data_IF_570916817122
#
_entry.id   IF_570916817122
#
_cell.length_a   1.000
_cell.length_b   1.000
_cell.length_c   1.000
_cell.angle_alpha   90.00
_cell.angle_beta   90.00
_cell.angle_gamma   90.00
#
_symmetry.space_group_name_H-M   'P 1'
#
loop_
_entity.id
_entity.type
_entity.pdbx_description
1 polymer ?
#
# COMPACT_ATOMS: atom_id res chain seq x y z
N UNK A 1 0.79 9.48 11.72
CA UNK A 1 -0.17 8.16 11.33
C UNK A 1 0.10 7.11 12.03
N UNK A 2 -0.71 6.01 12.42
CA UNK A 2 -1.36 4.81 12.72
C UNK A 2 0.14 4.10 12.89
N UNK A 3 0.94 4.43 11.40
CA UNK A 3 2.28 3.35 10.98
C UNK A 3 3.02 3.71 12.11
N UNK A 4 3.62 5.46 12.22
CA UNK A 4 4.62 5.55 12.85
C UNK A 4 4.54 5.50 14.42
N UNK A 5 3.43 5.20 15.03
CA UNK A 5 3.12 4.66 16.29
C UNK A 5 3.79 3.12 16.60
N UNK A 6 3.60 2.19 15.46
CA UNK A 6 4.29 0.85 14.98
C UNK A 6 5.54 0.87 14.74
N UNK A 7 6.40 1.64 14.29
CA UNK A 7 7.70 1.95 13.82
C UNK A 7 8.00 3.18 13.38
N UNK A 8 9.18 3.73 14.48
CA UNK A 8 9.39 5.79 14.19
C UNK A 8 9.59 5.86 13.04
N UNK A 9 9.15 6.95 12.65
CA UNK A 9 9.68 7.26 10.84
C UNK A 9 11.23 7.35 10.91
N UNK A 10 12.09 7.87 12.24
CA UNK A 10 13.40 7.85 12.38
C UNK A 10 14.44 6.63 11.93
N UNK A 11 13.53 5.62 11.97
CA UNK A 11 13.97 4.20 11.91
C UNK A 11 13.73 3.62 10.48
N UNK A 12 12.69 4.01 9.90
CA UNK A 12 12.59 4.20 8.26
C UNK A 12 13.78 4.66 7.69
N UNK A 13 14.10 5.80 8.44
CA UNK A 13 14.73 6.55 7.66
C UNK A 13 16.10 6.06 7.33
N UNK A 14 16.38 5.87 8.16
CA UNK A 14 17.96 4.49 8.43
C UNK A 14 18.21 3.73 6.86
N UNK A 15 17.08 3.39 6.39
CA UNK A 15 17.07 2.27 5.03
C UNK A 15 15.76 2.71 3.76
N UNK A 16 15.98 4.13 3.31
CA UNK A 16 15.24 4.54 2.51
C UNK A 16 15.49 6.29 2.67
N UNK A 17 15.34 6.87 1.38
CA UNK A 17 16.24 7.99 1.06
C UNK A 17 15.31 9.17 1.55
N UNK A 18 13.71 9.01 2.12
CA UNK A 18 12.90 9.99 2.42
C UNK A 18 11.83 9.35 3.22
N UNK A 19 11.02 10.06 3.90
CA UNK A 19 10.10 9.68 4.96
C UNK A 19 9.14 10.57 5.04
N UNK A 20 8.23 10.58 4.19
CA UNK A 20 6.98 11.35 4.32
C UNK A 20 5.99 11.46 5.26
N UNK A 21 5.58 12.10 6.13
CA UNK A 21 4.16 12.46 6.89
C UNK A 21 2.97 13.29 6.95
N UNK A 22 2.28 12.55 7.48
CA UNK A 22 0.65 13.99 7.55
C UNK A 22 1.16 14.89 8.09
N UNK A 23 2.67 14.95 9.07
CA UNK A 23 2.06 16.64 9.54
C UNK A 23 4.14 16.76 10.06
N UNK A 24 4.35 17.63 9.27
CA UNK A 24 5.66 17.59 9.44
C UNK A 24 6.09 19.63 10.55
N UNK A 25 6.60 19.66 11.41
CA UNK A 25 6.48 20.81 11.30
C UNK A 25 6.88 22.08 10.24
N UNK A 26 6.41 23.25 10.44
CA UNK A 26 6.23 24.56 8.96
C UNK A 26 7.59 24.42 8.24
N UNK A 27 8.47 24.23 9.10
CA UNK A 27 10.05 25.06 8.77
C UNK A 27 10.58 23.92 7.48
N UNK A 28 9.92 22.96 7.53
CA UNK A 28 10.45 22.22 6.23
C UNK A 28 9.70 22.25 4.63
N UNK A 29 10.10 22.79 3.97
CA UNK A 29 9.23 22.19 2.56
C UNK A 29 9.08 21.20 2.45
N UNK A 30 7.35 21.23 2.28
CA UNK A 30 6.27 20.07 1.83
C UNK A 30 6.83 19.56 0.36
N UNK A 31 7.39 18.76 0.19
CA UNK A 31 6.92 18.05 -1.65
C UNK A 31 5.27 17.97 -1.18
N UNK A 32 4.32 18.15 -2.08
CA UNK A 32 3.00 18.16 -2.36
C UNK A 32 2.93 17.20 -2.31
N UNK A 33 1.62 16.54 -1.86
CA UNK A 33 0.95 15.15 -2.83
C UNK A 33 1.24 14.97 -4.30
N UNK A 34 1.12 15.84 -4.58
CA UNK A 34 1.34 16.21 -6.17
C UNK A 34 2.15 15.52 -6.86
N UNK A 35 3.59 16.63 -6.09
CA UNK A 35 4.75 16.31 -6.48
C UNK A 35 5.19 14.62 -6.13
N UNK A 36 4.88 14.73 -4.99
CA UNK A 36 5.02 13.17 -4.20
C UNK A 36 4.75 11.94 -5.46
N UNK A 37 3.42 12.39 -5.99
CA UNK A 37 2.41 11.23 -6.54
C UNK A 37 3.35 11.45 -8.14
N UNK A 38 3.58 12.66 -9.01
CA UNK A 38 4.60 12.50 -9.74
C UNK A 38 6.31 11.87 -9.71
N UNK A 39 6.84 12.06 -8.65
CA UNK A 39 7.78 11.63 -8.50
C UNK A 39 8.00 9.72 -8.59
N UNK A 40 7.64 9.19 -8.37
CA UNK A 40 7.33 7.77 -8.21
C UNK A 40 6.97 7.04 -9.56
N UNK A 41 7.82 6.41 -10.54
CA UNK A 41 7.53 5.87 -11.40
C UNK A 41 6.54 4.46 -11.23
N UNK A 42 6.77 3.90 -9.77
CA UNK A 42 5.29 3.36 -9.19
C UNK A 42 5.26 3.67 -7.46
N UNK A 43 3.80 3.37 -7.58
CA UNK A 43 3.91 3.66 -6.62
C UNK A 43 3.09 2.49 -5.59
N UNK A 44 3.63 1.89 -4.36
CA UNK A 44 3.14 0.76 -3.90
C UNK A 44 3.11 1.54 -2.02
N UNK A 45 2.00 0.76 -2.27
CA UNK A 45 1.19 0.41 -0.73
C UNK A 45 1.33 -0.81 0.28
N UNK A 46 2.49 -0.84 0.76
CA UNK A 46 3.13 -2.25 1.99
C UNK A 46 3.06 -1.59 3.03
N UNK A 47 2.70 -2.52 4.18
CA UNK A 47 1.13 -3.25 3.80
C UNK A 47 -0.31 -2.36 3.69
N UNK A 48 -1.36 -2.32 2.91
CA UNK A 48 -2.06 -1.93 2.31
C UNK A 48 -3.68 -2.76 3.55
N UNK A 49 -3.73 -1.38 4.81
CA UNK A 49 -4.63 -1.94 5.51
C UNK A 49 -6.19 -1.95 4.65
N UNK A 50 -7.33 -2.54 5.06
CA UNK A 50 -8.41 -2.53 5.00
C UNK A 50 -9.35 -1.27 4.99
N UNK A 51 -8.56 -0.29 5.46
CA UNK A 51 -8.96 1.33 6.02
C UNK A 51 -8.22 2.10 4.79
N UNK A 52 -7.08 1.81 4.65
CA UNK A 52 -6.74 2.30 2.81
C UNK A 52 -7.36 2.21 1.87
N UNK A 53 -7.47 0.83 1.79
CA UNK A 53 -8.23 -0.12 0.66
C UNK A 53 -9.73 0.91 0.28
N UNK A 54 -10.05 0.53 1.42
CA UNK A 54 -11.74 1.89 1.62
C UNK A 54 -11.62 2.70 1.29
N UNK A 55 -10.76 3.53 1.29
CA UNK A 55 -10.37 5.30 1.44
C UNK A 55 -9.96 5.05 -0.12
N UNK A 56 -9.22 4.05 -0.57
CA UNK A 56 -8.72 4.38 -2.23
C UNK A 56 -9.97 4.13 -3.20
N UNK A 57 -10.63 2.96 -2.78
CA UNK A 57 -11.61 2.46 -3.71
C UNK A 57 -13.05 3.39 -3.71
N UNK A 58 -13.04 4.90 -2.60
CA UNK A 58 -14.10 5.54 -2.53
C UNK A 58 -13.44 6.43 -2.98
N UNK A 59 -12.48 7.36 -3.53
CA UNK A 59 -11.89 8.74 -3.71
C UNK A 59 -11.42 9.33 -2.10
N UNK A 60 -11.78 8.77 -0.86
CA UNK A 60 -11.49 9.50 0.08
C UNK A 60 -9.66 9.75 0.40
N UNK A 61 -9.34 10.91 0.33
CA UNK A 61 -7.80 11.62 0.57
C UNK A 61 -7.62 12.10 1.94
N UNK A 62 -8.04 11.35 3.59
CA UNK A 62 -8.26 11.85 4.41
C UNK A 62 -6.61 12.20 4.93
N UNK A 63 -5.84 11.53 4.69
CA UNK A 63 -4.45 11.54 4.85
C UNK A 63 -3.37 11.94 3.27
N UNK A 64 -2.22 12.25 3.51
CA UNK A 64 -0.86 12.15 2.39
C UNK A 64 -0.86 11.16 1.79
N UNK A 65 -0.40 9.69 2.36
CA UNK A 65 -0.95 8.31 1.75
C UNK A 65 -2.25 8.79 0.79
N UNK A 66 -3.37 8.74 1.17
CA UNK A 66 -5.00 8.49 0.49
C UNK A 66 -4.65 9.80 -0.72
N UNK A 67 -4.61 10.70 -0.17
CA UNK A 67 -4.49 11.93 -1.15
C UNK A 67 -3.42 11.74 -2.31
N UNK A 68 -2.57 11.39 -2.27
CA UNK A 68 -0.90 10.98 -2.92
C UNK A 68 -1.92 9.82 -3.75
N UNK A 69 -2.77 8.92 -3.27
CA UNK A 69 -2.76 7.75 -4.16
C UNK A 69 -3.75 8.36 -5.48
N UNK A 70 -4.77 9.31 -5.05
CA UNK A 70 -5.74 9.65 -6.19
C UNK A 70 -4.94 10.82 -6.74
N UNK A 71 -3.67 11.52 -6.60
CA UNK A 71 -2.92 12.39 -7.30
C UNK A 71 -2.27 11.49 -7.80
N UNK A 72 -1.76 10.30 -7.95
CA UNK A 72 -1.29 9.46 -8.58
C UNK A 72 -1.71 9.13 -10.14
N UNK A 73 -0.87 9.63 -11.16
CA UNK A 73 -1.06 9.42 -12.36
C UNK A 73 -0.99 7.82 -12.96
N UNK A 74 -0.83 7.00 -12.30
CA UNK A 74 0.01 5.52 -12.82
C UNK A 74 -0.96 4.61 -11.83
N UNK A 75 -1.57 3.52 -12.19
CA UNK A 75 -1.87 2.56 -11.57
C UNK A 75 -1.28 2.29 -9.87
N UNK A 76 -1.42 2.46 -8.42
CA UNK A 76 -1.03 2.20 -7.88
C UNK A 76 -1.38 0.64 -7.36
N UNK A 77 -0.05 -0.01 -6.58
CA UNK A 77 -0.13 -1.45 -6.55
C UNK A 77 -0.62 -1.76 -4.78
N UNK A 78 -1.30 -2.59 -4.72
CA UNK A 78 -1.65 -2.49 -2.80
C UNK A 78 -1.67 -4.06 -2.85
N UNK A 79 -1.02 -3.86 -1.86
CA UNK A 79 -0.56 -5.43 -0.91
C UNK A 79 -1.54 -5.08 0.30
N UNK A 80 -2.59 -6.35 0.59
CA UNK A 80 -3.42 -6.14 1.37
C UNK A 80 -2.52 -7.22 2.88
N UNK A 81 -2.75 -6.45 3.46
CA UNK A 81 -2.19 -7.26 5.11
C UNK A 81 -3.38 -6.51 6.08
N UNK A 82 -4.32 -7.98 5.68
CA UNK A 82 -5.37 -7.99 7.05
C UNK A 82 -5.51 -9.33 7.54
N UNK A 83 -6.51 -9.50 8.48
CA UNK A 83 -6.75 -10.77 8.92
C UNK A 83 -8.34 -11.13 8.57
N UNK A 84 -7.90 -12.51 8.41
CA UNK A 84 -8.85 -13.44 7.62
C UNK A 84 -10.23 -12.74 7.58
N UNK A 85 -10.89 -12.68 8.65
CA UNK A 85 -12.21 -12.62 9.57
C UNK A 85 -12.60 -10.97 8.77
N UNK A 86 -11.66 -9.96 8.09
CA UNK A 86 -11.21 -8.83 8.10
C UNK A 86 -11.57 -9.00 6.56
N UNK A 87 -11.22 -9.95 5.73
CA UNK A 87 -10.92 -9.53 4.32
C UNK A 87 -11.82 -10.82 3.67
N UNK A 88 -12.60 -11.52 4.45
CA UNK A 88 -14.04 -12.28 3.83
C UNK A 88 -14.66 -11.44 4.11
N UNK A 89 -14.90 -9.81 4.52
CA UNK A 89 -16.35 -9.17 4.67
C UNK A 89 -16.05 -8.98 3.24
N UNK A 90 -17.79 -8.95 2.55
CA UNK A 90 -17.97 -8.22 1.60
C UNK A 90 -17.79 -6.94 1.06
N UNK A 91 -17.82 -6.21 2.11
CA UNK A 91 -17.01 -4.29 1.99
C UNK A 91 -16.02 -4.65 1.83
N UNK A 92 -15.35 -5.00 2.43
CA UNK A 92 -13.10 -5.43 1.74
C UNK A 92 -13.36 -5.86 0.21
N UNK A 93 -13.99 -7.21 0.15
CA UNK A 93 -13.75 -7.95 -1.27
C UNK A 93 -14.27 -6.53 -2.46
N UNK A 94 -15.49 -5.81 -2.01
CA UNK A 94 -16.10 -5.02 -2.89
C UNK A 94 -15.12 -3.46 -3.63
N UNK A 95 -14.02 -3.56 -2.20
CA UNK A 95 -13.08 -2.56 -2.38
C UNK A 95 -12.40 -2.83 -3.34
N UNK A 96 -11.44 -3.94 -2.65
CA UNK A 96 -10.48 -4.94 -3.54
C UNK A 96 -11.13 -4.88 -4.84
N UNK A 97 -12.34 -5.48 -5.66
CA UNK A 97 -12.49 -5.09 -7.13
C UNK A 97 -12.73 -3.46 -8.04
N UNK A 98 -13.57 -2.68 -6.88
CA UNK A 98 -13.69 -1.73 -7.33
C UNK A 98 -12.04 -1.10 -7.68
N UNK A 99 -11.17 -1.17 -6.72
CA UNK A 99 -9.82 -0.98 -7.19
C UNK A 99 -9.10 -1.56 -8.32
N UNK A 100 -9.49 -2.71 -8.48
CA UNK A 100 -9.15 -3.60 -9.58
C UNK A 100 -9.84 -2.79 -10.58
N UNK A 101 -11.41 -2.41 -10.92
CA UNK A 101 -12.24 -1.92 -11.87
C UNK A 101 -11.72 -0.30 -12.36
N UNK A 102 -11.49 0.05 -11.59
CA UNK A 102 -10.70 1.34 -11.21
C UNK A 102 -9.27 1.40 -12.37
N UNK A 103 -8.54 -0.21 -12.55
CA UNK A 103 -7.00 -0.24 -12.85
C UNK A 103 -5.82 -0.17 -12.01
N UNK A 104 -6.26 0.02 -10.75
CA UNK A 104 -5.26 -0.60 -9.94
C UNK A 104 -4.57 -1.93 -9.49
N UNK A 105 -3.65 -1.82 -9.19
CA UNK A 105 -3.26 -3.64 -8.81
C UNK A 105 -3.31 -4.04 -7.53
N UNK A 106 -4.11 -4.99 -7.62
CA UNK A 106 -4.61 -5.28 -6.19
C UNK A 106 -4.10 -7.16 -5.77
N UNK A 107 -2.29 -7.39 -4.85
CA UNK A 107 -1.81 -8.18 -5.09
C UNK A 107 -2.91 -9.27 -4.03
N UNK A 108 -3.16 -10.42 -3.97
CA UNK A 108 -3.93 -11.14 -3.06
C UNK A 108 -3.03 -11.79 -2.19
N UNK A 109 -3.47 -11.58 -0.94
CA UNK A 109 -2.63 -11.89 -0.03
C UNK A 109 -2.18 -13.48 -0.20
N UNK A 110 -1.44 -14.12 0.30
CA UNK A 110 -0.77 -15.92 0.37
C UNK A 110 -1.50 -16.14 1.99
N UNK A 111 -1.52 -17.79 1.65
CA UNK A 111 -1.45 -18.47 2.86
C UNK A 111 -0.47 -18.92 3.48
N UNK A 112 -0.06 -18.66 4.55
CA UNK A 112 1.21 -18.89 5.39
C UNK A 112 0.93 -19.44 6.67
N UNK A 113 1.41 -19.86 7.58
CA UNK A 113 2.01 -20.50 9.17
C UNK A 113 2.31 -19.13 9.54
N UNK A 114 1.41 -18.23 10.50
CA UNK A 114 1.99 -16.92 11.38
C UNK A 114 2.19 -17.17 12.68
N UNK A 115 2.61 -16.18 13.31
CA UNK A 115 2.00 -15.37 14.60
C UNK A 115 0.63 -14.61 14.40
N UNK A 116 -0.26 -15.18 14.85
CA UNK A 116 -1.67 -14.37 14.89
C UNK A 116 -1.78 -13.66 16.85
N UNK A 117 -1.96 -12.52 16.76
CA UNK A 117 -1.35 -11.46 17.80
C UNK A 117 -2.46 -11.53 18.45
N UNK A 118 -4.04 -11.95 18.22
CA UNK A 118 -4.66 -11.49 18.95
C UNK A 118 -5.15 -13.08 19.63
N UNK A 119 -4.88 -14.13 19.07
CA UNK A 119 -4.88 -15.39 19.61
C UNK A 119 -3.93 -15.66 20.22
N UNK A 120 -2.62 -15.53 20.11
CA UNK A 120 -1.41 -15.57 20.64
C UNK A 120 -0.55 -16.69 20.16
N UNK A 121 -1.76 -17.56 19.04
CA UNK A 121 -0.35 -18.65 18.74
C UNK A 121 -1.03 -18.63 17.02
N UNK A 122 0.41 -19.87 16.80
CA UNK A 122 0.80 -19.65 15.48
C UNK A 122 0.13 -20.62 14.70
N UNK A 123 -1.03 -19.73 13.19
CA UNK A 123 -2.05 -21.11 12.51
C UNK A 123 -1.72 -20.03 10.92
N UNK A 124 -2.62 -21.12 9.90
CA UNK A 124 -2.23 -20.34 8.97
C UNK A 124 -3.15 -19.01 8.74
N UNK A 125 -2.41 -18.21 8.12
CA UNK A 125 -3.13 -16.50 8.10
C UNK A 125 -2.71 -15.99 6.85
N UNK A 126 -3.25 -14.83 6.34
CA UNK A 126 -3.38 -14.42 5.46
C UNK A 126 -1.94 -13.01 5.50
N UNK A 127 -0.37 -13.71 4.87
CA UNK A 127 0.43 -12.45 4.93
C UNK A 127 0.99 -12.65 3.67
N UNK A 128 1.94 -11.05 3.39
CA UNK A 128 2.69 -10.41 2.44
C UNK A 128 3.77 -11.80 2.19
N UNK A 129 3.77 -11.86 0.40
CA UNK A 129 5.04 -12.21 -0.33
C UNK A 129 6.14 -11.95 0.70
N UNK A 130 7.22 -12.82 0.98
CA UNK A 130 8.75 -12.69 1.27
C UNK A 130 9.08 -11.56 0.26
N UNK A 131 10.98 -10.46 1.11
CA UNK A 131 11.03 -9.85 0.18
C UNK A 131 11.59 -10.19 -1.66
N UNK A 132 12.07 -10.94 -1.64
CA UNK A 132 12.58 -11.41 -2.72
C UNK A 132 11.57 -11.59 -3.59
N UNK A 133 10.19 -12.28 -3.56
CA UNK A 133 9.47 -12.48 -3.93
C UNK A 133 8.48 -11.31 -4.43
N UNK A 134 8.62 -10.39 -3.36
CA UNK A 134 7.83 -9.29 -3.54
C UNK A 134 8.19 -8.20 -4.84
N UNK A 135 9.86 -8.23 -4.73
CA UNK A 135 10.52 -7.63 -5.61
C UNK A 135 10.19 -8.62 -7.31
N UNK A 136 10.62 -9.73 -7.37
CA UNK A 136 10.11 -10.14 -8.76
C UNK A 136 8.95 -10.20 -8.91
N UNK A 137 8.00 -9.62 -8.16
CA UNK A 137 6.49 -9.57 -8.83
C UNK A 137 6.38 -8.02 -8.87
N UNK A 138 6.83 -7.31 -8.21
CA UNK A 138 7.26 -5.37 -8.79
C UNK A 138 7.92 -4.83 -10.16
N UNK A 139 8.85 -6.22 -10.12
CA UNK A 139 9.73 -6.17 -11.41
C UNK A 139 8.94 -6.75 -12.95
N UNK A 140 7.99 -7.92 -12.81
CA UNK A 140 7.49 -8.32 -13.48
C UNK A 140 6.16 -7.01 -13.86
N UNK A 141 5.47 -6.70 -12.67
CA UNK A 141 4.59 -5.46 -13.07
C UNK A 141 5.17 -4.10 -13.79
N UNK A 142 6.20 -3.94 -13.37
CA UNK A 142 7.07 -2.63 -13.95
C UNK A 142 7.21 -3.17 -15.72
N UNK A 143 7.91 -4.46 -15.96
CA UNK A 143 8.34 -4.66 -17.37
C UNK A 143 6.68 -5.09 -18.35
N UNK A 144 5.77 -5.27 -17.54
CA UNK A 144 4.21 -5.28 -18.69
C UNK A 144 3.68 -3.89 -18.63
N UNK A 145 4.19 -3.06 -17.93
CA UNK A 145 3.25 -1.74 -17.66
C UNK A 145 4.40 -0.63 -18.92
N UNK A 146 6.13 -1.44 -18.87
CA UNK A 146 6.38 -0.69 -19.99
C UNK A 146 5.83 -0.92 -20.98
N UNK A 147 6.07 -2.13 -21.71
CA UNK A 147 5.34 -2.95 -23.07
C UNK A 147 3.71 -2.48 -23.22
N UNK A 148 2.99 -2.26 -22.64
CA UNK A 148 1.48 -1.75 -22.70
C UNK A 148 1.73 -0.26 -23.01
N UNK A 149 2.56 0.49 -22.92
CA UNK A 149 3.13 1.93 -23.08
C UNK A 149 3.54 2.24 -24.21
N UNK A 150 4.26 0.95 -25.26
CA UNK A 150 4.73 1.21 -26.45
C UNK A 150 3.76 1.47 -27.42
N UNK A 151 3.89 2.59 -28.49
CA UNK A 151 2.51 2.83 -29.61
C UNK A 151 3.04 1.65 -30.48
#
# INVERSE_FOLDING_TARGET
SAAASMLPPSTVALVCDGVFLDQRPIAEKRPGHIELARWGEMFVVLPATANVIGQAANGLGANLLTTTVLASPRPVIFFPNVHDLMWSKTAVQRNVQTLRDDGHIVIDPEVATAYEVDSGETRDSLVIPEPTQLVERLQKIHLRQETDSSP
#
